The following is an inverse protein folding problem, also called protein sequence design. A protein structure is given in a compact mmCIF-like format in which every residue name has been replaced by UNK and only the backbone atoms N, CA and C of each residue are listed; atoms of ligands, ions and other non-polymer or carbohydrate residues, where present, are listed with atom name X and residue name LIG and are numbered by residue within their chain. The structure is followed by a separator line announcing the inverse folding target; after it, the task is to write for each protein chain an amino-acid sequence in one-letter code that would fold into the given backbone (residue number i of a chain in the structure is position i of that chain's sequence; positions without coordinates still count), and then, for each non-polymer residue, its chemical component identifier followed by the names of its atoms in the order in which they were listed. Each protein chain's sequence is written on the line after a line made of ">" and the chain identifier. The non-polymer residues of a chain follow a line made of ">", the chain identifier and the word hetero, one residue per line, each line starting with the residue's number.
data_IF_801832591753
#
_entry.id   IF_801832591753
#
_cell.length_a   1.000
_cell.length_b   1.000
_cell.length_c   1.000
_cell.angle_alpha   90.00
_cell.angle_beta   90.00
_cell.angle_gamma   90.00
#
_symmetry.space_group_name_H-M   'P 1'
#
loop_
_entity.id
_entity.type
_entity.pdbx_description
1 polymer ?
#
# COMPACT_ATOMS: atom_id res chain seq x y z
N UNK A 1 6.40 10.09 -25.99
CA UNK A 1 6.62 8.75 -25.76
C UNK A 1 7.34 9.27 -24.03
N UNK A 2 6.22 9.56 -23.16
CA UNK A 2 6.58 9.85 -21.94
C UNK A 2 7.11 8.38 -21.06
N UNK A 3 8.12 8.42 -20.12
CA UNK A 3 8.65 7.03 -20.27
C UNK A 3 7.23 6.70 -19.12
N UNK A 4 7.42 5.45 -19.15
CA UNK A 4 6.15 4.84 -17.68
C UNK A 4 7.71 4.71 -16.66
N UNK A 5 7.60 5.39 -15.63
CA UNK A 5 8.10 5.45 -14.22
C UNK A 5 7.32 4.38 -13.84
N UNK A 6 8.55 3.61 -13.67
CA UNK A 6 8.14 2.61 -12.89
C UNK A 6 7.90 3.39 -11.56
N UNK A 7 7.20 2.94 -10.48
CA UNK A 7 6.95 3.14 -9.37
C UNK A 7 7.71 2.71 -8.15
N UNK A 8 8.39 2.98 -7.70
CA UNK A 8 8.93 2.27 -6.81
C UNK A 8 8.54 2.82 -5.43
N UNK A 9 9.71 1.90 -4.33
CA UNK A 9 9.35 2.27 -2.81
C UNK A 9 9.50 3.82 -2.05
N UNK A 10 10.36 4.35 -2.99
CA UNK A 10 10.61 5.35 -2.49
C UNK A 10 9.51 6.20 -2.91
N UNK A 11 8.99 6.08 -4.28
CA UNK A 11 8.21 6.98 -4.24
C UNK A 11 6.54 6.47 -3.50
N UNK A 12 6.37 5.76 -3.46
CA UNK A 12 5.11 5.04 -2.15
C UNK A 12 5.63 5.96 -0.90
N UNK A 13 7.26 5.90 -0.05
CA UNK A 13 7.58 6.55 1.17
C UNK A 13 7.43 7.88 0.64
N UNK A 14 7.49 8.59 0.05
CA UNK A 14 7.48 10.11 -0.60
C UNK A 14 5.83 10.68 -0.45
N UNK A 15 5.05 9.98 -0.92
CA UNK A 15 4.06 10.17 -1.20
C UNK A 15 2.75 10.01 0.43
N UNK A 16 3.42 8.92 0.85
CA UNK A 16 3.00 8.40 2.52
C UNK A 16 3.21 9.30 3.16
N UNK A 17 4.95 10.00 3.36
CA UNK A 17 5.55 10.91 4.63
C UNK A 17 4.85 12.67 3.84
N UNK A 18 4.29 12.58 2.83
CA UNK A 18 3.81 14.45 2.76
C UNK A 18 2.39 14.26 3.04
N UNK A 19 2.04 12.93 3.39
CA UNK A 19 0.08 12.93 4.08
C UNK A 19 0.76 14.12 5.81
N UNK A 20 0.01 15.00 6.25
CA UNK A 20 -0.01 15.10 7.89
C UNK A 20 0.10 14.30 8.84
N UNK A 21 1.08 14.11 9.77
CA UNK A 21 1.16 13.19 10.82
C UNK A 21 1.21 12.19 11.06
N UNK A 22 1.92 11.49 9.36
CA UNK A 22 2.15 10.26 9.19
C UNK A 22 3.54 10.18 9.59
N UNK A 23 3.92 8.95 10.10
CA UNK A 23 4.93 8.39 10.06
C UNK A 23 5.10 7.13 10.11
N UNK A 24 6.69 6.51 9.07
CA UNK A 24 7.00 5.15 8.62
C UNK A 24 7.10 4.19 10.40
N UNK A 25 6.80 2.82 10.29
CA UNK A 25 7.60 2.36 11.38
C UNK A 25 7.43 0.64 10.89
N UNK A 26 8.07 -0.05 11.14
CA UNK A 26 8.06 -1.77 11.08
C UNK A 26 7.18 -2.58 11.45
N UNK A 27 6.71 -3.05 11.02
CA UNK A 27 5.68 -4.36 11.70
C UNK A 27 5.98 -5.54 10.77
N UNK A 28 6.01 -6.38 11.89
CA UNK A 28 6.59 -7.82 11.31
C UNK A 28 7.19 -7.99 10.01
N UNK A 29 8.26 -7.24 10.13
CA UNK A 29 9.74 -6.74 9.31
C UNK A 29 9.13 -6.10 7.82
N UNK A 30 8.17 -5.69 7.81
CA UNK A 30 7.65 -4.62 7.01
C UNK A 30 7.34 -2.99 6.96
N UNK A 31 7.76 -2.54 6.13
CA UNK A 31 7.46 -1.08 6.13
C UNK A 31 5.45 -0.84 6.23
N UNK A 32 5.60 0.08 7.22
CA UNK A 32 4.07 0.38 7.41
C UNK A 32 4.34 1.98 7.94
N UNK A 33 3.00 2.73 7.04
CA UNK A 33 2.93 4.31 7.14
C UNK A 33 1.72 4.24 7.89
N UNK A 34 1.66 5.13 8.98
CA UNK A 34 0.73 5.63 9.87
C UNK A 34 0.66 6.61 10.16
N UNK A 35 -1.03 6.94 10.46
CA UNK A 35 -1.75 8.55 10.79
C UNK A 35 -2.05 7.77 12.28
N UNK A 36 -1.95 8.86 13.13
CA UNK A 36 -2.88 8.75 14.54
C UNK A 36 -2.27 7.35 14.84
N UNK A 37 -1.31 6.63 14.64
CA UNK A 37 -0.96 5.08 15.50
C UNK A 37 -1.69 4.34 14.41
N UNK A 38 -2.05 4.05 13.49
CA UNK A 38 -3.17 3.31 12.52
C UNK A 38 -2.21 3.30 11.82
N UNK A 39 -2.22 2.06 10.83
CA UNK A 39 -1.68 1.88 9.31
C UNK A 39 -2.92 2.09 8.27
N UNK A 40 -2.28 2.70 7.30
CA UNK A 40 -3.27 3.18 6.54
C UNK A 40 -2.55 2.29 4.89
N UNK A 41 -1.10 2.08 5.07
CA UNK A 41 -0.35 1.24 3.91
C UNK A 41 0.66 0.29 4.15
N UNK A 42 1.13 -0.49 3.68
CA UNK A 42 2.13 -1.22 3.90
C UNK A 42 3.00 -1.30 2.57
N UNK A 43 4.44 -1.16 2.70
CA UNK A 43 5.27 -2.20 1.50
C UNK A 43 5.14 -3.72 1.86
N UNK A 44 5.03 -4.25 0.83
CA UNK A 44 5.58 -6.13 0.78
C UNK A 44 7.19 -6.34 0.95
N UNK A 45 7.37 -7.26 1.05
CA UNK A 45 9.00 -7.43 1.40
C UNK A 45 9.34 -7.69 0.22
N UNK A 46 9.22 -7.67 -0.98
CA UNK A 46 9.57 -7.63 -2.15
C UNK A 46 9.72 -5.74 -2.99
N UNK A 47 9.45 -4.77 -2.29
CA UNK A 47 8.96 -3.70 -2.34
C UNK A 47 8.29 -3.69 -3.83
N UNK A 48 7.71 -4.87 -4.46
CA UNK A 48 6.85 -4.46 -6.01
C UNK A 48 5.53 -4.54 -5.63
N UNK A 49 4.66 -4.52 -4.36
CA UNK A 49 3.71 -4.03 -3.92
C UNK A 49 3.40 -3.52 -2.80
N UNK A 50 2.48 -3.03 -2.61
CA UNK A 50 1.80 -2.18 -1.61
C UNK A 50 0.17 -2.61 -0.85
N UNK A 51 0.41 -2.86 0.47
CA UNK A 51 -1.06 -2.89 1.20
C UNK A 51 -1.89 -1.62 1.27
N UNK A 52 -2.74 -1.23 0.66
CA UNK A 52 -3.92 -0.10 1.00
C UNK A 52 -4.63 -0.48 2.11
N UNK A 53 -5.65 0.65 3.17
CA UNK A 53 -6.41 0.27 3.72
C UNK A 53 -7.69 0.87 3.09
N UNK A 54 -8.73 -0.73 3.03
CA UNK A 54 -9.66 -0.27 2.06
C UNK A 54 -10.89 -1.26 3.03
N UNK A 55 -11.58 -0.88 2.57
CA UNK A 55 -13.15 -1.12 3.16
C UNK A 55 -13.37 -2.64 2.47
N UNK A 56 -14.09 -3.45 3.65
CA UNK A 56 -13.81 -4.97 3.11
C UNK A 56 -15.16 -4.97 1.84
N UNK A 57 -16.46 -4.23 2.33
CA UNK A 57 -16.74 -3.91 1.00
C UNK A 57 -16.74 -3.81 -0.49
N UNK A 58 -15.85 -2.81 -0.90
CA UNK A 58 -15.11 -2.20 -1.77
C UNK A 58 -14.09 -3.19 -1.92
N UNK A 59 -13.45 -4.14 -1.77
CA UNK A 59 -12.50 -5.27 -2.05
C UNK A 59 -12.89 -5.69 -3.41
N UNK A 60 -14.03 -6.23 -3.76
CA UNK A 60 -14.84 -7.16 -4.55
C UNK A 60 -14.55 -5.86 -6.36
N UNK A 61 -15.21 -4.83 -5.79
CA UNK A 61 -15.40 -4.34 -7.07
C UNK A 61 -14.02 -3.12 -7.54
N UNK A 62 -13.44 -3.12 -6.61
CA UNK A 62 -11.55 -2.83 -6.74
C UNK A 62 -11.21 -3.48 -7.48
N UNK A 63 -11.04 -4.75 -7.36
CA UNK A 63 -10.45 -6.17 -7.92
C UNK A 63 -11.17 -6.63 -9.49
N UNK A 64 -12.71 -6.07 -9.52
CA UNK A 64 -13.40 -6.74 -10.63
C UNK A 64 -12.77 -5.46 -11.81
N UNK A 65 -12.66 -3.87 -10.87
CA UNK A 65 -11.85 -2.58 -12.20
C UNK A 65 -10.98 -2.71 -12.55
N UNK A 66 -9.46 -2.78 -11.96
CA UNK A 66 -8.48 -3.28 -12.08
C UNK A 66 -7.66 -4.48 -11.67
N UNK A 67 -7.98 -5.55 -11.95
CA UNK A 67 -7.47 -7.03 -11.31
C UNK A 67 -6.01 -7.29 -11.75
N UNK A 68 -5.53 -6.27 -12.37
CA UNK A 68 -3.76 -6.46 -13.10
C UNK A 68 -2.82 -5.63 -11.68
N UNK A 69 -4.08 -5.13 -10.88
CA UNK A 69 -3.57 -4.24 -10.00
C UNK A 69 -4.36 -4.12 -8.81
N UNK A 70 -5.24 -4.52 -8.20
CA UNK A 70 -5.83 -4.94 -7.15
C UNK A 70 -6.05 -6.33 -7.32
N UNK A 71 -5.72 -6.68 -5.85
CA UNK A 71 -5.68 -8.50 -5.90
C UNK A 71 -5.69 -8.46 -3.79
N UNK A 72 -5.97 -9.51 -3.09
CA UNK A 72 -5.86 -10.59 -1.96
C UNK A 72 -4.62 -10.88 -2.20
N UNK A 73 -3.67 -10.82 -0.95
CA UNK A 73 -2.70 -11.31 -0.12
C UNK A 73 -3.45 -12.25 1.00
N UNK A 74 -2.75 -13.77 0.63
CA UNK A 74 -3.20 -15.08 1.59
C UNK A 74 -2.29 -14.78 2.77
N UNK A 75 -3.14 -14.16 4.05
CA UNK A 75 -2.75 -14.29 5.25
C UNK A 75 -2.90 -12.86 5.94
N UNK A 76 -3.28 -11.95 5.26
CA UNK A 76 -3.28 -10.41 5.59
C UNK A 76 -4.94 -10.24 5.68
N UNK A 77 -5.67 -10.89 5.49
CA UNK A 77 -7.24 -10.18 4.97
C UNK A 77 -8.31 -11.10 5.12
N UNK A 78 -7.64 -12.28 6.31
CA UNK A 78 -8.69 -13.08 6.91
C UNK A 78 -9.50 -12.84 8.18
#
# INVERSE_FOLDING_TARGET
>A
MTADATITAADVRSAALSLPDTTEKLAWGQPTFRVAGKIFASLGDDETSMGVKCPREDRAELIAAEPEKFFLREGHDD
#
